data_IF_022894921207
#
_entry.id   IF_022894921207
#
_cell.length_a   1.000
_cell.length_b   1.000
_cell.length_c   1.000
_cell.angle_alpha   90.00
_cell.angle_beta   90.00
_cell.angle_gamma   90.00
#
_symmetry.space_group_name_H-M   'P 1'
#
loop_
_entity.id
_entity.type
_entity.pdbx_description
1 polymer ?
#
# COMPACT_ATOMS: atom_id res chain seq x y z
N UNK A 1 14.24 18.98 3.46
CA UNK A 1 15.24 19.43 3.34
C UNK A 1 16.42 18.16 4.13
N UNK A 2 16.73 16.84 3.63
CA UNK A 2 17.36 15.61 4.41
C UNK A 2 18.48 16.46 4.82
N UNK A 3 19.06 16.31 6.15
CA UNK A 3 19.82 16.28 7.13
C UNK A 3 20.86 14.94 7.46
N UNK A 4 21.95 15.07 6.36
CA UNK A 4 22.63 14.35 5.27
C UNK A 4 23.19 13.63 6.57
N UNK A 5 23.46 14.58 7.86
CA UNK A 5 24.69 14.27 8.55
C UNK A 5 23.98 13.46 9.74
N UNK A 6 22.61 13.34 10.01
CA UNK A 6 21.72 12.54 10.59
C UNK A 6 21.39 11.44 10.04
N UNK A 7 21.70 11.65 8.44
CA UNK A 7 20.89 10.38 7.72
C UNK A 7 21.94 9.11 7.73
N UNK A 8 22.74 9.60 7.54
CA UNK A 8 24.32 8.78 7.87
C UNK A 8 24.52 7.79 8.90
N UNK A 9 24.07 8.12 10.31
CA UNK A 9 24.25 8.32 11.79
C UNK A 9 23.55 7.80 12.66
N UNK A 10 21.74 7.99 12.25
CA UNK A 10 20.91 7.34 12.91
C UNK A 10 19.82 6.53 11.88
N UNK A 11 20.05 5.63 12.24
CA UNK A 11 19.45 4.21 11.65
C UNK A 11 17.79 4.42 11.32
N UNK A 12 17.08 5.26 12.35
CA UNK A 12 15.57 4.85 12.50
C UNK A 12 15.55 5.99 11.78
N UNK A 13 15.89 7.51 11.48
CA UNK A 13 15.98 8.40 11.21
C UNK A 13 16.26 8.37 9.09
N UNK A 14 16.88 6.67 8.82
CA UNK A 14 17.54 6.75 7.59
C UNK A 14 16.29 5.97 6.85
N UNK A 15 15.63 5.29 7.75
CA UNK A 15 14.59 4.69 7.26
C UNK A 15 13.66 5.33 7.11
N UNK A 16 12.99 5.80 8.05
CA UNK A 16 12.11 6.81 7.96
C UNK A 16 12.28 7.68 6.53
N UNK A 17 13.22 8.21 6.73
CA UNK A 17 13.41 9.01 5.21
C UNK A 17 13.23 8.29 3.68
N UNK A 18 13.81 7.10 3.83
CA UNK A 18 13.67 6.09 2.93
C UNK A 18 12.57 5.94 2.24
N UNK A 19 11.53 5.64 3.58
CA UNK A 19 9.99 5.13 3.44
C UNK A 19 9.54 6.13 2.82
N UNK A 20 9.77 7.76 3.64
CA UNK A 20 9.22 9.00 3.32
C UNK A 20 9.37 9.10 1.89
N UNK A 21 10.26 8.76 0.77
CA UNK A 21 10.72 9.08 -0.56
C UNK A 21 9.64 8.04 -1.17
N UNK A 22 9.59 6.63 -0.82
CA UNK A 22 8.54 5.90 -1.25
C UNK A 22 6.98 6.72 -1.60
N UNK A 23 7.02 7.40 -0.64
CA UNK A 23 5.52 8.10 -1.00
C UNK A 23 5.37 8.69 -1.87
N UNK A 24 5.41 8.78 -3.41
CA UNK A 24 5.66 9.48 -4.63
C UNK A 24 4.82 8.96 -5.33
N UNK A 25 4.51 10.08 -6.18
CA UNK A 25 3.96 9.34 -7.63
C UNK A 25 4.68 8.84 -8.99
N UNK A 26 6.05 9.28 -8.47
CA UNK A 26 7.41 9.30 -9.33
C UNK A 26 7.70 7.70 -9.38
N UNK A 27 7.55 7.33 -10.29
CA UNK A 27 8.04 5.70 -10.57
C UNK A 27 9.82 5.90 -10.29
N UNK A 28 10.67 6.98 -10.70
CA UNK A 28 11.86 6.94 -10.68
C UNK A 28 12.07 7.47 -9.47
N UNK A 29 11.59 8.12 -8.67
CA UNK A 29 11.96 8.24 -7.18
C UNK A 29 11.68 7.32 -6.38
N UNK A 30 10.69 6.21 -6.57
CA UNK A 30 10.31 5.04 -6.34
C UNK A 30 11.51 3.92 -6.38
N UNK A 31 12.22 4.35 -7.52
CA UNK A 31 13.31 2.89 -7.62
C UNK A 31 14.45 3.59 -7.28
N UNK A 32 14.60 4.88 -7.02
CA UNK A 32 15.93 5.66 -6.22
C UNK A 32 15.77 4.74 -4.70
N UNK A 33 14.29 4.52 -3.99
CA UNK A 33 13.91 4.56 -2.97
C UNK A 33 14.33 3.00 -2.47
N UNK A 34 13.76 1.87 -3.32
CA UNK A 34 14.49 1.01 -3.39
C UNK A 34 15.93 0.56 -3.39
N UNK A 35 16.97 1.37 -4.29
CA UNK A 35 18.23 1.32 -4.35
C UNK A 35 18.50 1.35 -3.09
N UNK A 36 18.25 2.74 -2.34
CA UNK A 36 18.56 2.95 -1.24
C UNK A 36 18.26 2.17 0.19
N UNK A 37 16.95 1.68 -0.14
CA UNK A 37 16.95 0.52 0.98
C UNK A 37 18.00 -0.83 0.58
N UNK A 38 17.91 -1.28 0.01
CA UNK A 38 18.69 -2.28 -0.71
C UNK A 38 20.73 -1.65 -0.09
N UNK A 39 20.83 -0.31 -0.43
CA UNK A 39 22.11 -0.21 -0.44
C UNK A 39 22.41 0.12 1.41
N UNK A 40 21.70 0.54 1.99
CA UNK A 40 21.34 0.38 3.69
C UNK A 40 20.87 -0.28 4.62
N UNK A 41 20.27 -1.80 3.60
CA UNK A 41 20.08 -2.79 4.31
C UNK A 41 18.81 -2.63 4.84
N UNK A 42 17.93 -1.73 4.17
CA UNK A 42 16.72 -1.87 5.04
C UNK A 42 15.20 -2.77 3.82
N UNK A 43 14.81 -3.32 4.50
CA UNK A 43 13.74 -4.28 3.81
C UNK A 43 13.19 -3.45 2.48
N UNK A 44 13.68 -4.24 1.52
CA UNK A 44 12.79 -4.17 0.59
C UNK A 44 10.73 -3.73 0.05
N UNK A 45 10.82 -4.58 0.89
CA UNK A 45 9.29 -5.00 1.13
C UNK A 45 8.80 -3.47 1.94
N UNK A 46 9.43 -3.19 3.22
CA UNK A 46 9.05 -2.09 3.77
C UNK A 46 8.83 -0.74 2.58
N UNK A 47 9.84 -0.40 1.75
CA UNK A 47 9.22 0.44 0.67
C UNK A 47 7.99 0.11 0.25
N UNK A 48 8.01 -0.74 -0.15
CA UNK A 48 7.13 -1.12 -1.43
C UNK A 48 5.36 -0.78 -0.33
N UNK A 49 5.48 -1.58 1.07
CA UNK A 49 4.31 -1.18 1.87
C UNK A 49 4.00 0.04 2.33
N UNK A 50 4.67 1.04 2.34
CA UNK A 50 5.09 2.50 2.20
C UNK A 50 4.37 3.43 1.51
N UNK A 51 4.53 2.54 0.02
CA UNK A 51 4.32 2.75 -1.07
C UNK A 51 2.82 2.90 -1.49
N UNK A 52 2.65 1.01 -0.90
CA UNK A 52 1.43 1.06 -1.19
C UNK A 52 0.06 1.47 -0.26
N UNK A 53 0.48 2.24 0.87
CA UNK A 53 0.18 2.77 1.92
C UNK A 53 -0.53 4.01 1.50
N UNK A 54 0.65 4.91 0.51
CA UNK A 54 0.36 6.36 0.12
C UNK A 54 -0.30 6.65 -0.87
N UNK A 55 -0.54 5.23 -1.93
CA UNK A 55 -1.32 5.05 -2.85
C UNK A 55 -2.94 4.84 -2.57
N UNK A 56 -2.96 4.50 -1.13
CA UNK A 56 -4.25 4.31 -1.00
C UNK A 56 -5.29 5.47 -0.56
N UNK A 57 -4.30 6.48 0.82
CA UNK A 57 -4.70 7.52 1.88
C UNK A 57 -4.24 8.47 1.44
N UNK A 58 -3.14 8.86 0.84
CA UNK A 58 -2.65 10.36 0.92
C UNK A 58 -2.45 10.66 -0.37
N UNK A 59 -2.47 9.79 -1.59
CA UNK A 59 -1.94 10.07 -3.23
C UNK A 59 -2.85 11.09 -3.64
N UNK A 60 -4.66 11.04 -2.78
CA UNK A 60 -6.02 11.23 -3.92
C UNK A 60 -5.68 11.06 -5.27
N UNK A 61 -5.37 9.71 -5.57
CA UNK A 61 -5.47 9.38 -7.00
C UNK A 61 -6.73 8.80 -7.08
N UNK A 62 -7.81 9.02 -8.19
CA UNK A 62 -8.70 8.08 -8.45
C UNK A 62 -8.55 6.48 -8.14
N UNK A 63 -9.42 5.62 -8.10
CA UNK A 63 -8.54 3.91 -7.58
C UNK A 63 -8.07 3.35 -9.21
N UNK A 64 -8.44 3.85 -10.37
CA UNK A 64 -8.21 3.76 -11.28
C UNK A 64 -6.82 3.81 -11.69
N UNK A 65 -6.10 4.98 -11.20
CA UNK A 65 -4.72 5.09 -11.67
C UNK A 65 -3.76 4.51 -10.08
N UNK A 66 -4.18 4.37 -9.17
CA UNK A 66 -3.57 3.82 -8.47
C UNK A 66 -3.55 2.56 -8.25
N UNK A 67 -4.41 1.58 -9.69
CA UNK A 67 -4.57 0.21 -10.13
C UNK A 67 -3.44 0.05 -11.25
N UNK A 68 -3.17 1.20 -12.08
CA UNK A 68 -2.15 1.42 -13.05
C UNK A 68 -1.17 1.51 -12.71
N UNK A 69 -0.65 2.25 -11.36
CA UNK A 69 0.61 2.22 -11.09
C UNK A 69 1.08 0.94 -10.11
N UNK A 70 0.00 0.15 -9.42
CA UNK A 70 0.26 -1.38 -8.91
C UNK A 70 0.77 -2.12 -10.26
N UNK A 71 0.18 -1.81 -11.55
CA UNK A 71 0.43 -2.48 -12.27
C UNK A 71 2.00 -2.32 -12.75
N UNK A 72 1.92 -1.36 -12.86
CA UNK A 72 3.34 -0.20 -13.81
C UNK A 72 4.66 -0.77 -12.57
N UNK A 73 4.64 -1.29 -11.46
CA UNK A 73 5.65 -1.66 -10.19
C UNK A 73 5.18 -3.34 -10.14
N UNK A 74 6.12 -3.93 -9.55
CA UNK A 74 6.59 -5.33 -8.99
C UNK A 74 6.16 -5.08 -7.20
N UNK A 75 5.14 -4.05 -6.52
CA UNK A 75 4.90 -3.60 -5.75
C UNK A 75 3.93 -4.85 -4.92
N UNK A 76 2.94 -5.09 -5.54
CA UNK A 76 2.16 -6.43 -5.27
C UNK A 76 3.01 -7.53 -5.29
N UNK A 77 3.81 -8.11 -6.13
CA UNK A 77 4.74 -9.24 -6.08
C UNK A 77 5.70 -9.28 -4.76
N UNK A 78 6.50 -8.30 -4.53
CA UNK A 78 7.41 -8.04 -3.69
C UNK A 78 6.75 -8.35 -2.33
N UNK A 79 5.50 -7.56 -2.05
CA UNK A 79 4.68 -7.88 -0.64
C UNK A 79 3.54 -9.00 -0.52
N UNK A 80 3.73 -10.02 -1.39
CA UNK A 80 3.75 -11.20 -1.71
C UNK A 80 4.50 -11.99 -0.68
N UNK A 81 5.51 -11.50 -0.84
CA UNK A 81 6.45 -12.75 0.21
C UNK A 81 6.06 -12.62 2.21
N UNK A 82 5.86 -11.91 1.96
CA UNK A 82 4.78 -11.37 3.92
C UNK A 82 3.29 -11.21 3.47
N UNK A 83 2.62 -12.10 3.15
CA UNK A 83 1.27 -11.47 3.02
C UNK A 83 0.27 -11.06 4.46
N UNK A 84 0.48 -11.90 5.33
CA UNK A 84 0.06 -11.66 6.82
C UNK A 84 0.69 -10.22 7.04
N UNK A 85 1.92 -10.22 7.23
CA UNK A 85 2.31 -9.01 7.17
C UNK A 85 1.75 -7.55 6.60
N UNK A 86 1.80 -8.37 5.45
CA UNK A 86 0.57 -7.28 4.03
C UNK A 86 -0.64 -6.76 4.58
N UNK A 87 -1.17 -7.83 5.00
CA UNK A 87 -2.75 -7.37 5.38
C UNK A 87 -2.40 -7.11 7.08
N UNK A 88 -2.12 -7.32 7.92
CA UNK A 88 -1.99 -6.25 8.91
C UNK A 88 -1.62 -5.09 8.92
N UNK A 89 -0.49 -4.49 8.11
CA UNK A 89 -0.58 -3.58 7.45
C UNK A 89 -1.82 -2.48 7.12
N UNK A 90 -2.37 -3.31 6.12
CA UNK A 90 -3.33 -2.93 5.03
C UNK A 90 -5.13 -2.36 6.27
N UNK A 91 -4.80 -3.70 7.19
CA UNK A 91 -6.42 -2.88 8.04
C UNK A 91 -6.19 -1.87 9.04
N UNK A 92 -4.60 -2.08 9.55
CA UNK A 92 -4.14 -1.13 10.96
C UNK A 92 -4.12 0.32 10.12
N UNK A 93 -3.42 0.56 9.02
CA UNK A 93 -2.76 1.87 8.46
C UNK A 93 -3.77 2.51 7.19
N UNK A 94 -4.22 1.33 6.41
CA UNK A 94 -5.05 1.79 5.12
C UNK A 94 -6.55 2.27 5.37
N UNK A 95 -6.51 0.84 5.87
CA UNK A 95 -8.62 0.50 5.91
C UNK A 95 -9.37 2.21 6.96
N UNK A 96 -8.81 2.20 8.16
CA UNK A 96 -9.53 3.15 8.66
C UNK A 96 -9.51 4.50 8.29
N UNK A 97 -8.62 4.97 6.99
CA UNK A 97 -8.95 6.01 6.12
C UNK A 97 -9.43 6.20 4.75
N UNK A 98 -10.31 4.84 4.24
CA UNK A 98 -10.99 4.67 3.54
C UNK A 98 -12.64 5.13 3.92
N UNK A 99 -12.72 6.12 3.06
CA UNK A 99 -14.02 6.80 3.07
C UNK A 99 -14.69 5.54 2.75
N UNK A 100 -16.14 5.26 3.53
CA UNK A 100 -17.42 4.34 3.47
C UNK A 100 -18.46 4.63 2.24
N UNK A 101 -18.41 5.84 1.82
CA UNK A 101 -18.35 5.86 0.72
C UNK A 101 -17.68 5.89 -0.70
N UNK A 102 -16.77 5.86 -0.87
CA UNK A 102 -16.23 5.60 -2.00
C UNK A 102 -15.68 3.90 -1.98
N UNK A 103 -17.05 3.90 -2.81
CA UNK A 103 -17.62 2.10 -3.28
C UNK A 103 -16.25 1.55 -4.12
N UNK A 104 -15.74 2.77 -5.05
CA UNK A 104 -14.43 1.92 -6.14
C UNK A 104 -13.38 1.88 -5.35
N UNK A 105 -12.88 2.47 -4.30
CA UNK A 105 -11.60 2.43 -3.47
C UNK A 105 -11.96 1.31 -2.68
N UNK A 106 -12.66 1.18 -1.66
CA UNK A 106 -13.00 0.02 -1.59
C UNK A 106 -12.96 -1.43 -1.69
N UNK A 107 -13.81 -1.36 -3.36
CA UNK A 107 -13.72 -2.78 -3.89
C UNK A 107 -12.28 -3.12 -3.98
N UNK A 108 -11.49 -2.00 -4.55
CA UNK A 108 -10.09 -1.98 -4.87
C UNK A 108 -9.21 -2.92 -3.95
N UNK A 109 -9.17 -2.62 -3.15
CA UNK A 109 -8.59 -2.52 -1.77
C UNK A 109 -8.94 -4.17 -0.86
N UNK A 110 -10.18 -4.56 -1.85
CA UNK A 110 -10.64 -5.98 -0.40
C UNK A 110 -10.05 -6.75 -2.28
N UNK A 111 -10.05 -6.40 -3.60
CA UNK A 111 -9.43 -7.06 -4.10
C UNK A 111 -7.77 -7.30 -3.77
N UNK A 112 -6.94 -6.19 -3.54
CA UNK A 112 -5.68 -6.46 -3.41
C UNK A 112 -5.53 -7.60 -1.85
N UNK A 113 -6.03 -7.51 -0.95
CA UNK A 113 -6.20 -8.47 0.27
C UNK A 113 -6.88 -10.05 -0.47
N UNK A 114 -7.77 -9.90 -1.84
CA UNK A 114 -8.08 -11.04 -1.84
C UNK A 114 -6.79 -11.86 -2.60
N UNK A 115 -6.34 -11.38 -3.41
CA UNK A 115 -4.79 -11.54 -4.32
C UNK A 115 -3.68 -11.74 -3.50
N UNK A 116 -3.52 -11.38 -2.11
CA UNK A 116 -2.78 -12.01 -1.08
C UNK A 116 -3.29 -13.42 -0.73
N UNK A 117 -2.35 -14.15 -0.39
CA UNK A 117 -2.65 -15.48 0.33
C UNK A 117 -2.53 -15.15 1.14
N UNK A 118 -2.99 -14.03 2.16
CA UNK A 118 -3.03 -14.02 3.43
C UNK A 118 -4.18 -15.09 4.39
N UNK A 119 -3.73 -15.21 5.65
CA UNK A 119 -4.81 -16.30 6.31
C UNK A 119 -5.52 -15.48 7.22
N UNK A 120 -5.20 -14.33 7.15
CA UNK A 120 -6.20 -13.00 7.41
C UNK A 120 -7.86 -12.81 7.15
N UNK A 121 -8.20 -12.53 7.83
CA UNK A 121 -9.94 -12.19 7.22
C UNK A 121 -10.56 -11.04 8.02
N UNK A 122 -9.94 -9.88 7.25
CA UNK A 122 -9.88 -8.44 7.22
C UNK A 122 -11.58 -8.03 7.74
N UNK A 123 -11.47 -7.78 8.61
CA UNK A 123 -13.21 -7.49 9.34
C UNK A 123 -13.78 -8.30 9.39
N UNK A 124 -13.36 -9.74 9.58
CA UNK A 124 -13.82 -10.97 9.66
C UNK A 124 -15.13 -11.77 8.77
N UNK A 125 -14.36 -11.29 8.03
CA UNK A 125 -14.86 -12.19 6.16
C UNK A 125 -13.77 -12.13 5.28
N UNK A 126 -13.67 -12.72 4.48
CA UNK A 126 -12.91 -13.15 3.31
C UNK A 126 -12.79 -11.94 2.33
N UNK A 127 -12.11 -11.55 1.99
CA UNK A 127 -11.58 -10.33 0.46
C UNK A 127 -12.60 -10.85 -0.05
N UNK A 128 -12.97 -12.07 -0.55
CA UNK A 128 -13.86 -12.26 -1.89
C UNK A 128 -15.48 -12.22 -1.64
N UNK A 129 -15.73 -12.74 -0.08
CA UNK A 129 -17.42 -11.99 0.57
C UNK A 129 -17.72 -10.52 0.07
N UNK A 130 -16.57 -9.75 0.52
CA UNK A 130 -16.54 -8.13 0.59
C UNK A 130 -16.56 -7.91 -0.51
N UNK A 131 -15.64 -7.90 -1.46
CA UNK A 131 -16.21 -7.49 -3.43
C UNK A 131 -17.45 -8.48 -3.57
N UNK A 132 -17.81 -9.66 -3.34
CA UNK A 132 -19.07 -9.61 -4.09
C UNK A 132 -20.51 -8.88 -3.22
N UNK A 133 -20.30 -8.75 -1.92
CA UNK A 133 -21.44 -7.87 -1.34
C UNK A 133 -21.04 -6.25 -2.05
N UNK A 134 -20.22 -6.13 -2.27
CA UNK A 134 -19.54 -4.52 -3.02
C UNK A 134 -20.54 -4.16 -4.01
N UNK A 135 -20.55 -5.28 -5.32
CA UNK A 135 -20.71 -5.55 -6.01
C UNK A 135 -22.39 -5.48 -6.45
N UNK A 136 -23.06 -6.12 -5.06
CA UNK A 136 -24.71 -6.24 -4.80
C UNK A 136 -25.35 -5.15 -4.38
N UNK A 137 -24.39 -4.15 -3.76
CA UNK A 137 -24.81 -2.92 -3.07
C UNK A 137 -24.53 -1.82 -3.78
N UNK A 138 -23.74 -1.58 -4.87
CA UNK A 138 -23.32 -0.55 -6.04
C UNK A 138 -24.35 0.02 -6.48
N UNK A 139 -25.61 -0.84 -7.37
CA UNK A 139 -26.91 -0.70 -7.70
C UNK A 139 -28.05 0.03 -7.03
N UNK A 140 -27.69 -0.37 -5.52
CA UNK A 140 -28.66 0.14 -4.48
C UNK A 140 -28.35 1.50 -3.41
N UNK A 141 -27.16 2.02 -3.77
CA UNK A 141 -26.16 2.93 -3.10
C UNK A 141 -25.16 3.63 -4.12
N UNK A 142 -25.13 4.87 -4.97
CA UNK A 142 -24.01 4.94 -5.93
C UNK A 142 -23.03 5.90 -5.18
N UNK A 143 -23.00 5.90 -4.17
CA UNK A 143 -22.28 6.76 -3.43
C UNK A 143 -20.57 6.38 -3.78
#
# INVERSE_FOLDING_TARGET
>A
GVDVSRFLSDEEYKRETILGLAMTLDLSVLEAAVSMATQYRIPVWEVHMAYLEFLFTDSQLPVKSVEEKLQETDTLAVLASSPDEMAQRMEESVYPSLAGTDHGTLMYYFQVMAGSRTSLEPCGLKPSVHTSLLRKIKPAAPG
#
